data_IF_546854632337
#
_entry.id   IF_546854632337
#
_cell.length_a   1.000
_cell.length_b   1.000
_cell.length_c   1.000
_cell.angle_alpha   90.00
_cell.angle_beta   90.00
_cell.angle_gamma   90.00
#
_symmetry.space_group_name_H-M   'P 1'
#
loop_
_entity.id
_entity.type
_entity.pdbx_description
1 polymer ?
#
# COMPACT_ATOMS: atom_id res chain seq x y z
N UNK A 1 0.40 -2.82 2.16
CA UNK A 1 -1.05 -2.64 2.07
C UNK A 1 -0.61 -0.59 2.71
N UNK A 2 -1.48 0.08 2.16
CA UNK A 2 -1.83 1.46 2.09
C UNK A 2 -2.81 1.42 2.53
N UNK A 3 -3.41 2.68 3.57
CA UNK A 3 -4.68 3.19 3.61
C UNK A 3 -4.40 4.58 3.83
N UNK A 4 -5.51 4.95 3.20
CA UNK A 4 -5.28 6.46 2.89
C UNK A 4 -6.61 7.21 2.77
N UNK A 5 -6.64 8.71 2.98
CA UNK A 5 -7.45 9.65 2.01
C UNK A 5 -7.33 10.07 0.81
N UNK A 6 -8.42 9.79 -0.43
CA UNK A 6 -7.89 10.68 -1.53
C UNK A 6 -8.49 12.41 -1.39
N UNK A 7 -8.28 12.68 -1.15
CA UNK A 7 -8.80 14.42 -1.44
C UNK A 7 -8.84 15.21 -2.64
N UNK A 8 -8.29 14.28 -3.78
CA UNK A 8 -8.30 14.85 -4.64
C UNK A 8 -8.70 14.28 -5.71
N UNK A 9 -9.96 13.25 -5.57
CA UNK A 9 -11.51 13.07 -6.77
C UNK A 9 -12.42 13.40 -5.66
N UNK A 10 -13.31 14.11 -6.27
CA UNK A 10 -14.56 14.58 -5.55
C UNK A 10 -15.42 13.52 -5.58
N UNK A 11 -15.41 13.11 -4.35
CA UNK A 11 -15.98 11.20 -3.59
C UNK A 11 -16.34 11.77 -2.64
N UNK A 12 -15.41 13.18 -1.38
CA UNK A 12 -15.61 12.95 0.13
C UNK A 12 -14.28 12.66 1.00
N UNK A 13 -14.79 12.11 2.02
CA UNK A 13 -13.97 11.56 3.05
C UNK A 13 -13.58 9.98 2.84
N UNK A 14 -13.73 9.68 1.90
CA UNK A 14 -13.58 8.51 1.61
C UNK A 14 -12.32 7.62 1.71
N UNK A 15 -12.18 6.75 2.60
CA UNK A 15 -11.10 5.90 2.72
C UNK A 15 -10.66 4.64 1.62
N UNK A 16 -9.74 5.04 1.32
CA UNK A 16 -9.04 3.98 0.02
C UNK A 16 -8.14 3.25 0.85
N UNK A 17 -7.95 1.74 0.22
CA UNK A 17 -7.43 0.43 0.59
C UNK A 17 -6.70 0.16 -0.54
N UNK A 18 -5.21 0.04 -0.57
CA UNK A 18 -4.50 -0.01 -1.64
C UNK A 18 -3.04 -1.30 -1.32
N UNK A 19 -3.63 -2.40 -2.22
CA UNK A 19 -2.55 -3.83 -1.71
C UNK A 19 -1.70 -3.64 -2.55
N UNK A 20 -0.40 -4.01 -2.31
CA UNK A 20 0.63 -4.71 -3.67
C UNK A 20 0.92 -5.97 -2.91
N UNK A 21 0.27 -6.68 -3.68
CA UNK A 21 1.06 -8.83 -3.71
C UNK A 21 2.52 -8.46 -4.03
N UNK A 22 3.30 -8.92 -3.34
CA UNK A 22 4.78 -9.12 -3.38
C UNK A 22 5.09 -10.56 -4.23
N UNK A 23 5.86 -10.41 -5.35
CA UNK A 23 6.21 -11.69 -6.33
C UNK A 23 4.36 -12.60 -6.50
N UNK A 24 3.25 -11.06 -7.47
CA UNK A 24 2.48 -11.67 -8.18
C UNK A 24 2.35 -11.08 -8.75
N UNK A 25 1.52 -11.38 -9.94
CA UNK A 25 1.76 -11.28 -11.64
C UNK A 25 0.49 -11.69 -12.20
N UNK A 26 -0.98 -11.50 -11.55
CA UNK A 26 -2.18 -12.26 -11.70
C UNK A 26 -3.48 -11.27 -11.54
N UNK A 27 -4.20 -11.08 -12.78
CA UNK A 27 -5.46 -10.39 -12.39
C UNK A 27 -6.99 -10.81 -11.66
N UNK A 28 -6.71 -10.45 -10.56
CA UNK A 28 -7.75 -10.67 -9.43
C UNK A 28 -8.85 -9.56 -9.32
N UNK A 29 -9.39 -9.08 -10.19
CA UNK A 29 -10.41 -8.66 -10.23
C UNK A 29 -11.96 -9.47 -10.21
N UNK A 30 -12.80 -8.99 -9.15
CA UNK A 30 -14.03 -9.69 -8.69
C UNK A 30 -13.42 -10.91 -7.99
N UNK A 31 -12.76 -11.22 -7.80
CA UNK A 31 -12.18 -12.27 -6.62
C UNK A 31 -12.46 -11.85 -5.18
N UNK A 32 -12.49 -12.46 -4.51
CA UNK A 32 -12.72 -12.09 -2.71
C UNK A 32 -11.39 -12.82 -2.27
N UNK A 33 -10.81 -11.69 -2.06
CA UNK A 33 -9.62 -11.60 -0.94
C UNK A 33 -9.73 -11.36 0.38
N UNK A 34 -8.69 -12.41 1.02
CA UNK A 34 -8.63 -12.49 2.20
C UNK A 34 -7.28 -11.36 2.78
N UNK A 35 -7.79 -10.62 3.67
CA UNK A 35 -6.32 -9.23 4.15
C UNK A 35 -6.46 -9.62 5.89
N UNK A 36 -5.12 -9.55 6.88
CA UNK A 36 -4.78 -9.71 7.82
C UNK A 36 -3.69 -8.83 8.00
N UNK A 37 -4.43 -8.08 9.17
CA UNK A 37 -3.14 -6.93 9.57
C UNK A 37 -2.17 -7.61 10.22
N UNK A 38 -0.70 -7.61 10.18
CA UNK A 38 0.48 -7.67 11.11
C UNK A 38 1.11 -7.32 11.68
N UNK A 39 1.61 -5.88 11.39
CA UNK A 39 2.02 -4.91 11.77
C UNK A 39 2.45 -3.82 10.95
N UNK A 40 2.01 -2.32 11.78
CA UNK A 40 2.02 -1.26 11.33
C UNK A 40 3.42 -0.58 10.94
N UNK A 41 3.75 -0.91 9.90
CA UNK A 41 5.62 -0.30 9.30
C UNK A 41 5.41 1.57 9.04
N UNK A 42 4.73 2.11 9.05
CA UNK A 42 4.94 3.24 8.81
C UNK A 42 3.29 4.31 9.13
N UNK A 43 3.66 5.57 9.18
CA UNK A 43 2.27 6.67 9.43
C UNK A 43 2.36 7.24 8.07
N UNK A 44 1.36 7.75 7.30
CA UNK A 44 0.99 8.03 6.37
C UNK A 44 1.77 9.34 6.18
N UNK A 45 2.68 9.58 4.81
CA UNK A 45 3.32 10.88 4.67
C UNK A 45 3.15 11.12 3.38
N UNK A 46 3.11 12.60 2.99
CA UNK A 46 2.76 13.20 2.01
C UNK A 46 4.27 13.12 1.39
N UNK A 47 4.40 13.02 0.26
CA UNK A 47 5.65 13.21 -0.61
C UNK A 47 5.54 14.44 -1.61
N UNK A 48 6.88 14.99 -1.96
CA UNK A 48 7.00 16.37 -2.69
C UNK A 48 7.30 16.12 -4.59
N UNK A 49 7.53 14.69 -4.82
CA UNK A 49 7.89 14.20 -5.80
C UNK A 49 7.08 13.04 -5.92
N UNK A 50 6.45 12.61 -7.46
CA UNK A 50 6.59 11.02 -7.55
C UNK A 50 7.72 9.70 -7.23
N UNK A 51 9.03 10.41 -7.54
CA UNK A 51 9.95 9.69 -7.29
C UNK A 51 10.15 9.16 -6.25
N UNK A 52 10.22 10.40 -5.23
CA UNK A 52 9.90 10.04 -3.67
C UNK A 52 9.05 9.32 -3.18
N UNK A 53 7.99 9.54 -3.60
CA UNK A 53 7.61 8.39 -3.24
C UNK A 53 7.72 6.43 -3.67
N UNK A 54 8.24 6.89 -5.14
CA UNK A 54 8.65 5.19 -5.77
C UNK A 54 9.80 5.27 -4.59
N UNK A 55 10.66 5.74 -4.13
CA UNK A 55 11.87 5.22 -3.47
C UNK A 55 11.12 4.65 -2.30
N UNK A 56 10.16 5.41 -1.13
CA UNK A 56 9.73 4.99 -0.05
C UNK A 56 9.16 3.98 -0.30
N UNK A 57 8.15 3.55 -1.86
CA UNK A 57 7.34 2.05 -1.55
C UNK A 57 8.36 0.71 -1.91
N UNK A 58 9.77 1.40 -2.65
CA UNK A 58 10.63 0.08 -2.63
C UNK A 58 11.51 -0.12 -1.18
N UNK A 59 11.27 1.16 -0.39
CA UNK A 59 11.95 0.97 1.15
C UNK A 59 11.04 0.19 1.92
N UNK A 60 9.58 0.24 2.36
CA UNK A 60 8.64 -0.71 2.18
C UNK A 60 8.66 -1.93 2.20
N UNK A 61 8.94 -2.08 0.67
CA UNK A 61 8.49 -3.71 0.27
C UNK A 61 10.03 -4.35 0.56
N UNK A 62 10.65 -3.78 0.96
CA UNK A 62 12.20 -4.22 1.23
C UNK A 62 12.52 -4.78 2.75
N UNK A 63 11.17 -3.88 3.41
CA UNK A 63 11.54 -4.03 5.27
C UNK A 63 10.45 -5.32 5.14
N UNK A 64 9.30 -5.18 4.28
CA UNK A 64 8.34 -6.49 4.67
C UNK A 64 9.07 -7.37 4.37
N UNK A 65 9.75 -7.60 2.96
CA UNK A 65 10.37 -8.85 2.74
C UNK A 65 11.25 -9.53 3.52
N UNK A 66 12.53 -8.84 4.36
CA UNK A 66 13.28 -8.94 4.96
C UNK A 66 12.83 -9.17 6.24
N UNK A 67 11.82 -8.49 7.00
CA UNK A 67 11.57 -8.93 8.27
C UNK A 67 10.30 -9.21 8.58
N UNK A 68 9.07 -9.17 7.64
CA UNK A 68 7.57 -10.04 7.67
C UNK A 68 7.60 -10.78 7.10
N UNK A 69 8.51 -11.69 5.96
CA UNK A 69 8.59 -13.02 5.61
C UNK A 69 8.08 -14.00 6.53
N UNK A 70 6.93 -14.24 7.16
CA UNK A 70 6.94 -15.93 7.91
C UNK A 70 6.89 -16.73 6.83
#
# INVERSE_FOLDING_TARGET
>A
MNIGRRPTLDNGTNISLEVHIIDFSEDIYHQEIKIQFLHKIRDEKKFDSVDQLILQLEKDKEYVVNNCRQ
#
